data_IF_795817943010
#
_entry.id   IF_795817943010
#
_cell.length_a   1.000
_cell.length_b   1.000
_cell.length_c   1.000
_cell.angle_alpha   90.00
_cell.angle_beta   90.00
_cell.angle_gamma   90.00
#
_symmetry.space_group_name_H-M   'P 1'
#
loop_
_entity.id
_entity.type
_entity.pdbx_description
1 polymer ?
#
# COMPACT_ATOMS: atom_id res chain seq x y z
N UNK A 1 93.06 -34.78 -1.34
CA UNK A 1 92.50 -33.66 -1.42
C UNK A 1 91.29 -33.62 -2.59
N UNK A 2 91.19 -34.99 -2.53
CA UNK A 2 89.61 -35.01 -3.56
C UNK A 2 88.96 -35.58 -2.70
N UNK A 3 89.09 -36.10 -1.64
CA UNK A 3 88.08 -37.13 -0.32
C UNK A 3 87.50 -35.49 0.70
N UNK A 4 88.21 -34.59 0.93
CA UNK A 4 88.10 -32.98 1.78
C UNK A 4 87.42 -32.17 0.84
N UNK A 5 87.02 -32.56 -0.46
CA UNK A 5 86.25 -31.60 -1.55
C UNK A 5 84.84 -32.21 -1.61
N UNK A 6 84.86 -33.45 -1.53
CA UNK A 6 83.60 -34.12 -1.59
C UNK A 6 82.82 -34.32 -0.28
N UNK A 7 83.41 -34.62 0.72
CA UNK A 7 83.16 -34.33 1.97
C UNK A 7 82.21 -32.81 2.40
N UNK A 8 83.36 -31.73 2.11
CA UNK A 8 82.22 -30.24 1.67
C UNK A 8 81.68 -29.92 1.11
N UNK A 9 81.27 -30.94 -0.18
CA UNK A 9 79.93 -30.46 -0.71
C UNK A 9 78.52 -31.47 -0.43
N UNK A 10 78.94 -32.50 -0.09
CA UNK A 10 78.41 -33.21 0.74
C UNK A 10 77.43 -32.51 2.05
N UNK A 11 78.24 -32.10 2.97
CA UNK A 11 77.78 -30.86 4.02
C UNK A 11 76.93 -29.74 3.42
N UNK A 12 77.24 -29.04 2.40
CA UNK A 12 76.73 -27.84 1.65
C UNK A 12 74.98 -28.48 1.37
N UNK A 13 75.02 -29.34 0.17
CA UNK A 13 74.07 -30.11 -0.15
C UNK A 13 72.73 -30.20 1.15
N UNK A 14 73.58 -31.01 2.80
CA UNK A 14 72.21 -31.06 3.62
C UNK A 14 71.99 -30.02 4.33
N UNK A 15 73.06 -29.24 4.51
CA UNK A 15 72.23 -27.61 5.42
C UNK A 15 71.27 -26.98 4.33
N UNK A 16 71.73 -27.14 2.51
CA UNK A 16 70.54 -26.29 1.94
C UNK A 16 69.30 -27.67 1.94
N UNK A 17 69.07 -28.66 2.01
CA UNK A 17 67.98 -29.31 2.19
C UNK A 17 67.10 -29.20 3.60
N UNK A 18 67.88 -29.32 4.69
CA UNK A 18 67.11 -28.63 5.84
C UNK A 18 67.04 -27.07 6.10
N UNK A 19 67.54 -26.18 5.50
CA UNK A 19 67.01 -24.56 5.14
C UNK A 19 65.95 -24.46 3.89
N UNK A 20 65.60 -25.34 2.99
CA UNK A 20 64.13 -25.51 2.51
C UNK A 20 63.06 -26.62 2.95
N UNK A 21 64.03 -27.24 3.66
CA UNK A 21 62.79 -28.07 4.64
C UNK A 21 61.95 -27.14 5.54
N UNK A 22 62.80 -26.03 6.48
CA UNK A 22 62.66 -25.75 7.28
C UNK A 22 61.65 -24.15 6.83
N UNK A 23 61.58 -23.52 5.65
CA UNK A 23 61.59 -22.74 5.06
C UNK A 23 60.02 -23.20 4.09
N UNK A 24 59.82 -24.41 3.85
CA UNK A 24 58.45 -24.80 3.25
C UNK A 24 57.58 -25.12 4.89
N UNK A 25 58.39 -25.32 5.77
CA UNK A 25 56.83 -25.39 7.14
C UNK A 25 57.09 -24.29 7.52
N UNK A 26 57.76 -23.25 7.40
CA UNK A 26 57.61 -21.70 7.70
C UNK A 26 55.96 -20.99 7.02
N UNK A 27 56.24 -21.37 5.58
CA UNK A 27 55.37 -20.97 4.64
C UNK A 27 53.77 -21.78 5.29
N UNK A 28 53.93 -22.75 5.14
CA UNK A 28 52.56 -23.92 5.64
C UNK A 28 52.17 -23.17 7.00
N UNK A 29 52.78 -22.76 7.90
CA UNK A 29 52.60 -22.57 9.19
C UNK A 29 51.76 -20.88 8.20
N UNK A 30 52.50 -20.64 7.81
CA UNK A 30 51.74 -18.67 7.45
C UNK A 30 50.43 -19.15 6.71
N UNK A 31 50.16 -19.49 5.56
CA UNK A 31 49.42 -20.05 5.11
C UNK A 31 48.35 -20.87 5.88
N UNK A 32 48.20 -21.48 6.73
CA UNK A 32 47.07 -21.82 8.19
C UNK A 32 46.65 -21.19 8.83
N UNK A 33 48.00 -20.03 8.99
CA UNK A 33 47.22 -18.94 10.16
C UNK A 33 46.39 -17.83 9.32
N UNK A 34 46.66 -17.80 8.09
CA UNK A 34 46.12 -16.38 7.65
C UNK A 34 44.64 -17.04 7.23
N UNK A 35 44.36 -18.65 6.91
CA UNK A 35 43.46 -19.45 6.65
C UNK A 35 42.30 -19.12 7.81
N UNK A 36 43.13 -19.44 9.17
CA UNK A 36 41.96 -19.45 10.14
C UNK A 36 41.73 -18.42 10.56
N UNK A 37 42.65 -16.34 10.12
CA UNK A 37 42.04 -15.55 10.63
C UNK A 37 40.89 -15.47 9.98
N UNK A 38 41.25 -15.63 8.13
CA UNK A 38 40.03 -15.19 7.37
C UNK A 38 38.80 -15.97 7.71
N UNK A 39 38.70 -17.29 8.23
CA UNK A 39 37.69 -17.63 8.59
C UNK A 39 36.99 -17.34 10.00
N UNK A 40 37.72 -16.84 10.46
CA UNK A 40 37.64 -16.02 11.95
C UNK A 40 36.97 -14.99 11.55
N UNK A 41 37.23 -13.68 10.63
CA UNK A 41 36.47 -12.93 10.34
C UNK A 41 35.22 -13.16 9.65
N UNK A 42 35.32 -13.99 9.04
CA UNK A 42 34.02 -14.51 8.20
C UNK A 42 32.60 -15.06 9.11
N UNK A 43 33.45 -15.68 9.67
CA UNK A 43 32.44 -16.10 10.88
C UNK A 43 32.04 -14.83 11.96
N UNK A 44 32.52 -13.99 11.89
CA UNK A 44 32.52 -12.75 12.52
C UNK A 44 31.26 -12.43 11.95
N UNK A 45 31.37 -12.05 10.23
CA UNK A 45 30.61 -11.27 9.51
C UNK A 45 29.58 -11.71 9.40
N UNK A 46 29.26 -13.15 9.29
CA UNK A 46 28.11 -14.16 9.35
C UNK A 46 27.34 -14.23 10.81
N UNK A 47 28.15 -14.22 12.17
CA UNK A 47 27.51 -13.81 12.96
C UNK A 47 26.68 -12.30 13.23
N UNK A 48 27.49 -11.09 12.56
CA UNK A 48 26.70 -9.72 12.66
C UNK A 48 25.48 -9.90 11.70
N UNK A 49 25.72 -10.27 10.22
CA UNK A 49 24.60 -10.98 9.20
C UNK A 49 23.56 -11.49 10.28
N UNK A 50 23.58 -12.72 11.37
CA UNK A 50 22.84 -13.33 11.96
C UNK A 50 22.15 -12.27 12.69
N UNK A 51 22.53 -11.87 13.48
CA UNK A 51 22.13 -10.56 14.82
C UNK A 51 21.54 -9.59 14.33
N UNK A 52 21.75 -9.33 12.67
CA UNK A 52 21.05 -7.87 12.21
C UNK A 52 20.31 -8.86 10.70
N UNK A 53 19.68 -9.85 11.28
CA UNK A 53 18.37 -10.38 10.47
C UNK A 53 17.05 -9.69 11.33
N UNK A 54 17.31 -8.57 11.32
CA UNK A 54 15.76 -7.76 12.02
C UNK A 54 15.05 -8.48 10.30
N UNK A 55 14.13 -9.59 10.57
CA UNK A 55 13.60 -9.97 9.60
C UNK A 55 12.93 -8.21 9.08
N UNK A 56 13.12 -7.93 7.86
CA UNK A 56 12.70 -7.03 6.88
C UNK A 56 10.96 -7.06 6.87
N UNK A 57 10.12 -6.63 8.00
CA UNK A 57 8.73 -6.51 8.38
C UNK A 57 8.31 -6.00 6.75
N UNK A 58 7.52 -6.62 6.15
CA UNK A 58 6.94 -6.15 4.96
C UNK A 58 6.22 -5.00 5.02
N UNK A 59 5.95 -3.93 4.58
CA UNK A 59 4.99 -3.16 4.63
C UNK A 59 3.58 -3.24 4.85
N UNK A 60 3.24 -4.08 4.19
CA UNK A 60 2.10 -4.95 4.07
C UNK A 60 1.73 -5.53 5.44
N UNK A 61 2.45 -6.60 6.54
CA UNK A 61 2.87 -7.28 7.02
C UNK A 61 2.52 -5.83 8.55
N UNK A 62 2.91 -4.88 8.29
CA UNK A 62 2.51 -3.35 8.88
C UNK A 62 1.14 -3.28 8.78
N UNK A 63 0.33 -2.88 7.67
CA UNK A 63 -0.70 -2.66 7.31
C UNK A 63 -1.47 -4.01 8.14
N UNK A 64 -1.33 -4.76 7.64
CA UNK A 64 -2.20 -5.83 7.88
C UNK A 64 -2.22 -5.66 10.22
N UNK A 65 -1.04 -5.81 10.73
CA UNK A 65 -0.98 -5.94 12.07
C UNK A 65 -2.24 -4.87 12.70
N UNK A 66 -1.72 -2.98 11.98
CA UNK A 66 -2.70 -1.77 11.99
C UNK A 66 -4.08 -2.46 12.30
N UNK A 67 -3.98 -2.85 11.13
CA UNK A 67 -5.58 -3.06 10.42
C UNK A 67 -6.71 -4.23 11.75
N UNK A 68 -5.67 -5.16 11.76
CA UNK A 68 -6.35 -6.12 12.79
C UNK A 68 -6.22 -5.42 14.25
N UNK A 69 -5.57 -4.88 14.79
CA UNK A 69 -5.37 -3.88 16.26
C UNK A 69 -6.96 -3.25 15.86
N UNK A 70 -6.98 -2.58 15.23
CA UNK A 70 -7.85 -1.17 14.98
C UNK A 70 -9.36 -1.04 14.83
N UNK A 71 -9.71 -2.60 13.94
CA UNK A 71 -10.45 -3.22 13.05
C UNK A 71 -11.46 -4.24 14.11
N UNK A 72 -12.50 -3.82 14.82
CA UNK A 72 -12.62 -5.03 15.89
C UNK A 72 -13.03 -6.32 15.15
N UNK A 73 -12.77 -7.37 15.85
CA UNK A 73 -13.81 -8.74 15.28
C UNK A 73 -14.57 -8.85 16.27
N UNK A 74 -15.22 -8.51 16.18
CA UNK A 74 -17.16 -9.01 17.31
C UNK A 74 -17.37 -10.29 16.58
N UNK A 75 -17.38 -11.13 17.38
CA UNK A 75 -18.10 -12.37 17.21
C UNK A 75 -17.44 -13.67 16.42
N UNK A 76 -16.45 -13.38 16.16
CA UNK A 76 -15.15 -14.42 15.15
C UNK A 76 -14.25 -14.71 15.44
N UNK A 77 -14.04 -16.09 15.94
CA UNK A 77 -12.70 -16.88 16.27
C UNK A 77 -11.82 -16.94 14.92
N UNK A 78 -11.86 -16.95 13.88
CA UNK A 78 -11.16 -16.84 13.15
C UNK A 78 -11.02 -15.91 11.68
N UNK A 79 -10.66 -14.73 11.84
CA UNK A 79 -10.54 -14.46 11.00
C UNK A 79 -8.58 -13.75 9.96
N UNK A 80 -8.75 -13.67 9.17
CA UNK A 80 -7.55 -13.32 8.13
C UNK A 80 -7.26 -11.75 7.67
N UNK A 81 -6.06 -11.18 7.47
CA UNK A 81 -6.35 -10.23 6.34
C UNK A 81 -5.57 -10.79 4.80
N UNK A 82 -6.52 -10.58 4.17
CA UNK A 82 -6.19 -11.82 3.19
C UNK A 82 -5.35 -10.91 1.93
N UNK A 83 -5.94 -9.65 1.50
CA UNK A 83 -4.88 -8.93 0.61
C UNK A 83 -4.49 -6.99 0.99
N UNK A 84 -3.76 -7.04 0.32
CA UNK A 84 -3.08 -5.72 0.82
C UNK A 84 -2.42 -4.57 -0.72
N UNK A 85 -3.31 -4.14 -1.26
CA UNK A 85 -3.17 -3.33 -2.58
C UNK A 85 -2.60 -1.92 -2.63
N UNK A 86 -1.95 -1.27 -3.19
CA UNK A 86 -1.21 -0.26 -3.59
C UNK A 86 -2.24 0.21 -3.94
N UNK A 87 -2.06 1.39 -3.33
CA UNK A 87 -3.23 2.97 -3.42
C UNK A 87 -2.28 4.15 -3.65
N UNK A 88 -2.14 4.62 -4.79
CA UNK A 88 -1.20 5.88 -5.24
C UNK A 88 -2.59 7.12 -4.42
N UNK A 89 -1.66 7.66 -3.33
CA UNK A 89 -1.63 9.57 -3.03
C UNK A 89 -1.05 10.09 -3.40
N UNK A 90 -1.33 11.45 -4.02
CA UNK A 90 -1.13 12.95 -4.65
C UNK A 90 -0.54 13.38 -3.38
N UNK A 91 -1.46 13.27 -2.73
CA UNK A 91 -1.36 14.19 -1.23
C UNK A 91 -0.13 13.33 -0.29
N UNK A 92 -0.67 11.86 -0.10
CA UNK A 92 0.22 11.11 1.12
C UNK A 92 1.69 10.35 0.30
N UNK A 93 2.51 11.51 -0.01
CA UNK A 93 3.63 11.24 -0.99
C UNK A 93 5.01 10.19 0.02
N UNK A 94 4.99 10.42 1.11
CA UNK A 94 5.69 9.52 2.57
C UNK A 94 5.05 7.81 2.89
N UNK A 95 3.72 7.78 1.73
CA UNK A 95 3.59 6.80 2.78
C UNK A 95 2.60 5.51 1.20
N UNK A 96 2.68 4.75 1.59
CA UNK A 96 2.36 3.37 0.98
C UNK A 96 0.86 3.22 1.18
N UNK A 97 -0.34 3.43 0.42
CA UNK A 97 -1.73 2.99 1.01
C UNK A 97 -1.72 1.81 0.59
N UNK A 98 -2.62 0.89 1.65
CA UNK A 98 -3.29 -0.41 1.43
C UNK A 98 -4.89 -0.89 1.98
N UNK A 99 -5.02 -1.19 0.71
CA UNK A 99 -6.48 -1.42 1.30
C UNK A 99 -6.96 -2.83 1.92
N UNK A 100 -7.20 -2.95 2.95
CA UNK A 100 -7.38 -4.19 3.85
C UNK A 100 -8.72 -4.54 3.85
N UNK A 101 -8.96 -5.91 3.52
CA UNK A 101 -10.09 -6.74 3.69
C UNK A 101 -9.99 -7.66 5.00
N UNK A 102 -10.80 -7.97 5.78
CA UNK A 102 -10.97 -8.82 7.25
C UNK A 102 -12.12 -9.73 6.51
N UNK A 103 -11.41 -11.57 6.45
CA UNK A 103 -12.46 -12.11 6.15
C UNK A 103 -12.69 -13.11 7.00
N UNK A 104 -13.83 -13.54 6.84
CA UNK A 104 -13.88 -15.20 8.12
C UNK A 104 -12.99 -16.51 7.49
N UNK A 105 -12.02 -16.71 8.19
CA UNK A 105 -11.37 -17.90 7.61
C UNK A 105 -12.03 -19.28 7.02
N UNK A 106 -11.79 -20.17 5.97
CA UNK A 106 -12.44 -21.02 5.35
C UNK A 106 -12.82 -20.09 4.03
N UNK A 107 -12.81 -18.77 3.84
CA UNK A 107 -12.81 -18.72 2.08
C UNK A 107 -11.78 -17.93 1.24
N UNK A 108 -11.66 -18.63 0.12
CA UNK A 108 -10.87 -18.54 -0.88
C UNK A 108 -10.96 -17.12 -1.68
N UNK A 109 -9.74 -16.73 -1.79
CA UNK A 109 -10.15 -15.91 -3.05
C UNK A 109 -10.64 -15.34 -4.03
N UNK A 110 -11.18 -17.20 -4.64
CA UNK A 110 -12.43 -17.24 -5.58
C UNK A 110 -14.06 -17.17 -5.10
N UNK A 111 -13.83 -16.54 -3.28
CA UNK A 111 -14.77 -17.08 -2.91
C UNK A 111 -15.64 -15.20 -2.74
N UNK A 112 -14.06 -14.14 -2.59
CA UNK A 112 -14.24 -12.83 -2.62
C UNK A 112 -14.83 -12.26 -4.23
N UNK A 113 -14.65 -13.08 -4.70
CA UNK A 113 -15.06 -12.75 -6.29
C UNK A 113 -16.69 -13.51 -7.05
N UNK A 114 -17.28 -14.70 -5.77
CA UNK A 114 -18.68 -15.16 -5.97
C UNK A 114 -19.50 -14.85 -5.52
N UNK A 115 -20.91 -15.19 -6.04
CA UNK A 115 -22.36 -13.98 -5.98
C UNK A 115 -22.77 -14.34 -4.56
N UNK A 116 -22.30 -14.67 -3.49
CA UNK A 116 -22.80 -15.31 -2.24
C UNK A 116 -21.37 -14.87 -1.37
N UNK A 117 -20.47 -13.54 -1.53
CA UNK A 117 -19.78 -13.57 -0.51
C UNK A 117 -20.08 -12.50 0.32
N UNK A 118 -20.91 -14.04 1.78
CA UNK A 118 -21.26 -13.03 2.85
C UNK A 118 -19.91 -12.66 3.90
N UNK A 119 -18.87 -12.86 3.36
CA UNK A 119 -17.33 -13.25 3.95
C UNK A 119 -16.76 -11.85 4.47
N UNK A 120 -16.58 -10.76 3.97
CA UNK A 120 -16.40 -9.53 4.67
C UNK A 120 -16.56 -9.22 5.53
N UNK A 121 -16.26 -9.19 6.74
CA UNK A 121 -16.70 -8.80 7.89
C UNK A 121 -15.90 -7.09 8.78
N UNK A 122 -14.99 -6.77 7.31
CA UNK A 122 -14.49 -5.22 7.37
C UNK A 122 -13.56 -5.11 6.86
N UNK A 123 -13.59 -3.65 6.36
CA UNK A 123 -12.01 -3.19 5.64
C UNK A 123 -11.84 -2.27 5.92
N UNK A 124 -11.24 -1.63 5.35
CA UNK A 124 -10.15 -0.38 5.68
C UNK A 124 -9.42 0.09 4.77
N UNK A 125 -8.51 1.40 5.28
CA UNK A 125 -7.50 1.72 4.25
C UNK A 125 -6.51 2.07 5.46
N UNK A 126 -4.98 1.67 4.83
CA UNK A 126 -4.29 1.62 5.94
C UNK A 126 -3.10 2.47 5.28
N UNK A 127 -2.49 3.45 5.79
CA UNK A 127 -1.33 4.42 5.36
C UNK A 127 -0.19 3.64 6.19
N UNK A 128 0.95 3.28 5.43
CA UNK A 128 2.25 2.69 6.18
C UNK A 128 3.58 3.48 5.60
N UNK A 129 4.23 4.78 6.64
CA UNK A 129 5.24 5.00 5.68
C UNK A 129 6.43 4.97 6.17
N UNK A 130 7.37 5.17 5.64
CA UNK A 130 8.70 4.97 5.41
C UNK A 130 10.01 4.34 6.48
N UNK A 131 9.27 4.97 7.87
CA UNK A 131 9.86 4.48 9.25
C UNK A 131 8.88 3.37 10.11
N UNK A 132 7.88 3.05 9.03
CA UNK A 132 7.17 1.97 9.50
C UNK A 132 6.06 1.90 10.76
N UNK A 133 5.71 3.33 10.56
CA UNK A 133 4.26 3.83 11.26
C UNK A 133 3.46 3.56 10.67
N UNK A 134 2.14 3.53 10.74
CA UNK A 134 0.67 3.09 10.10
C UNK A 134 -0.63 3.75 10.71
N UNK A 135 -1.75 4.47 9.84
CA UNK A 135 -2.52 4.80 10.07
C UNK A 135 -3.44 4.05 9.50
N UNK A 136 -5.13 4.19 10.05
CA UNK A 136 -5.63 3.58 9.50
C UNK A 136 -7.23 5.11 9.21
N UNK A 137 -7.23 4.86 8.02
CA UNK A 137 -7.72 5.89 7.10
C UNK A 137 -9.48 5.55 6.94
N UNK A 138 -10.47 6.60 7.14
CA UNK A 138 -9.68 7.95 7.28
C UNK A 138 -9.70 8.45 8.96
N UNK A 139 -9.83 7.55 9.84
CA UNK A 139 -10.25 8.00 10.86
C UNK A 139 -8.88 8.58 11.69
N UNK A 140 -7.35 8.13 10.98
CA UNK A 140 -6.10 8.64 11.28
C UNK A 140 -5.72 9.92 10.52
N UNK A 141 -6.09 10.00 9.01
CA UNK A 141 -6.18 11.39 8.17
C UNK A 141 -5.51 12.74 9.00
N UNK A 142 -5.97 13.04 9.81
CA UNK A 142 -5.30 14.11 10.42
C UNK A 142 -4.24 14.15 10.99
N UNK A 143 -3.83 13.03 11.61
CA UNK A 143 -2.62 12.53 12.05
C UNK A 143 -1.33 12.53 11.11
N UNK A 144 -1.96 11.95 9.69
CA UNK A 144 -0.79 11.70 8.48
C UNK A 144 -0.73 13.46 7.85
N UNK A 145 -1.90 14.52 7.83
CA UNK A 145 -1.69 15.35 7.59
C UNK A 145 -0.57 16.42 8.30
N UNK A 146 -0.62 15.96 9.91
CA UNK A 146 0.53 17.01 10.55
C UNK A 146 1.67 16.44 10.26
N UNK A 147 1.55 15.21 10.33
CA UNK A 147 3.06 14.34 9.56
C UNK A 147 3.57 15.00 8.67
N UNK A 148 2.94 14.57 7.52
CA UNK A 148 3.30 15.06 6.54
C UNK A 148 3.15 16.79 5.73
N UNK A 149 2.76 17.62 7.02
CA UNK A 149 3.13 18.80 7.24
C UNK A 149 2.51 19.93 5.87
N UNK A 150 1.25 19.63 5.57
CA UNK A 150 0.56 19.84 4.27
C UNK A 150 0.04 20.94 4.95
N UNK A 151 -0.01 21.84 3.75
CA UNK A 151 -0.40 23.62 3.90
C UNK A 151 -1.70 23.75 2.88
N UNK A 152 -2.56 24.18 3.05
CA UNK A 152 -3.63 24.77 2.86
C UNK A 152 -2.81 26.10 1.73
N UNK A 153 -3.00 26.08 0.37
CA UNK A 153 -2.54 27.57 -0.02
C UNK A 153 -3.37 28.09 -1.34
N UNK A 154 -4.69 27.37 -1.67
CA UNK A 154 -5.58 27.85 -2.47
C UNK A 154 -6.88 26.71 -1.49
N UNK A 155 -8.34 27.36 -2.99
CA UNK A 155 -9.64 26.58 -2.94
C UNK A 155 -9.01 25.18 -3.58
N UNK A 156 -8.23 25.26 -4.65
CA UNK A 156 -7.80 23.92 -5.13
C UNK A 156 -6.92 22.67 -4.53
N UNK A 157 -6.47 23.32 -3.57
CA UNK A 157 -5.69 22.69 -2.40
C UNK A 157 -6.72 21.96 -1.66
N UNK A 158 -7.97 23.38 -0.79
CA UNK A 158 -8.77 22.51 -0.46
C UNK A 158 -9.43 21.26 -0.50
N UNK A 159 -9.85 21.90 -1.93
CA UNK A 159 -10.44 20.84 -2.95
C UNK A 159 -10.05 19.40 -2.86
N UNK A 160 -8.51 19.73 -3.37
CA UNK A 160 -7.72 18.14 -3.20
C UNK A 160 -7.58 17.13 -2.23
N UNK A 161 -7.32 18.32 -1.03
CA UNK A 161 -7.30 17.82 0.27
C UNK A 161 -8.96 16.90 0.67
N UNK A 162 -9.76 17.31 0.97
CA UNK A 162 -11.18 16.93 0.83
C UNK A 162 -11.63 15.90 0.15
N UNK A 163 -11.40 15.97 -1.29
CA UNK A 163 -11.25 15.03 -1.66
C UNK A 163 -10.58 13.17 -1.45
N UNK A 164 -8.99 13.75 -1.43
CA UNK A 164 -8.50 13.07 -0.84
C UNK A 164 -9.00 12.24 0.48
N UNK A 165 -9.19 13.12 1.52
CA UNK A 165 -9.84 12.49 2.52
C UNK A 165 -10.76 11.53 2.25
N UNK A 166 -11.95 11.61 1.22
CA UNK A 166 -12.90 10.69 0.69
C UNK A 166 -12.29 9.25 0.02
N UNK A 167 -11.41 9.57 -1.23
CA UNK A 167 -10.87 8.63 -1.76
C UNK A 167 -10.15 7.70 -0.39
N UNK A 168 -9.78 8.57 0.28
CA UNK A 168 -9.22 7.33 1.27
C UNK A 168 -9.87 6.66 2.30
N UNK A 169 -10.82 6.93 2.36
CA UNK A 169 -12.43 5.83 2.50
C UNK A 169 -12.72 5.14 2.01
N UNK A 170 -12.10 5.03 0.64
CA UNK A 170 -12.89 3.43 -0.36
C UNK A 170 -11.81 2.96 0.08
N UNK A 171 -12.38 1.70 -0.18
CA UNK A 171 -11.60 0.28 0.60
C UNK A 171 -11.46 -0.41 -1.42
N UNK A 172 -12.79 -0.84 -1.63
CA UNK A 172 -12.81 -1.69 -3.00
C UNK A 172 -13.11 -0.07 -4.25
N UNK A 173 -12.38 -0.27 -4.98
CA UNK A 173 -12.08 0.94 -6.35
C UNK A 173 -11.87 2.24 -6.35
N UNK A 174 -12.80 3.65 -6.70
CA UNK A 174 -12.19 4.10 -6.87
C UNK A 174 -13.49 5.21 -6.85
N UNK A 175 -13.08 6.69 -6.05
CA UNK A 175 -13.71 7.89 -6.17
C UNK A 175 -13.71 8.88 -7.32
N UNK A 176 -14.36 9.16 -7.74
CA UNK A 176 -14.46 10.15 -8.85
C UNK A 176 -15.21 11.51 -8.32
N UNK A 177 -14.45 12.68 -8.62
CA UNK A 177 -15.33 13.78 -8.32
C UNK A 177 -16.06 14.65 -9.34
N UNK A 178 -17.34 14.72 -8.97
CA UNK A 178 -18.27 14.89 -10.10
C UNK A 178 -18.05 16.52 -10.05
N UNK A 179 -18.00 17.50 -11.20
CA UNK A 179 -18.65 18.42 -11.62
C UNK A 179 -19.82 18.81 -12.14
N UNK A 180 -20.16 17.60 -12.88
CA UNK A 180 -21.33 17.34 -13.22
C UNK A 180 -22.06 16.41 -13.59
N UNK A 181 -22.81 15.79 -13.98
CA UNK A 181 -23.64 14.53 -14.03
C UNK A 181 -22.91 13.58 -15.21
N UNK A 182 -22.37 14.13 -16.21
CA UNK A 182 -21.60 13.58 -17.45
C UNK A 182 -20.24 12.92 -16.88
N UNK A 183 -20.06 13.37 -16.05
CA UNK A 183 -18.69 12.83 -15.35
C UNK A 183 -18.97 11.68 -14.64
N UNK A 184 -20.27 11.19 -14.40
CA UNK A 184 -20.26 9.70 -14.03
C UNK A 184 -20.20 8.87 -15.22
N UNK A 185 -20.10 7.92 -15.11
CA UNK A 185 -19.30 6.90 -16.40
C UNK A 185 -20.60 6.12 -16.63
N UNK A 186 -21.46 6.29 -17.54
CA UNK A 186 -22.63 5.09 -18.39
C UNK A 186 -21.93 4.50 -19.38
N UNK A 187 -23.09 3.91 -19.16
CA UNK A 187 -22.90 2.24 -20.05
C UNK A 187 -22.92 3.00 -21.27
N UNK A 188 -21.92 2.69 -22.61
CA UNK A 188 -22.22 2.83 -24.01
C UNK A 188 -23.20 2.17 -24.59
N UNK A 189 -24.49 2.70 -26.04
CA UNK A 189 -25.08 2.05 -26.13
C UNK A 189 -24.22 0.35 -27.47
N UNK A 190 -23.20 1.27 -27.90
CA UNK A 190 -22.55 0.21 -28.92
C UNK A 190 -21.81 -0.99 -28.07
N UNK A 191 -21.75 -0.58 -26.53
CA UNK A 191 -20.80 -1.54 -26.04
C UNK A 191 -22.12 -2.58 -25.58
N UNK A 192 -23.28 -2.92 -25.38
CA UNK A 192 -24.30 -3.35 -25.13
C UNK A 192 -24.80 -4.02 -26.16
N UNK A 193 -24.28 -3.97 -27.69
CA UNK A 193 -24.42 -4.72 -28.88
C UNK A 193 -23.13 -5.99 -29.09
N UNK A 194 -22.14 -5.89 -28.26
CA UNK A 194 -20.93 -6.69 -27.81
C UNK A 194 -21.77 -7.70 -27.30
N UNK A 195 -22.15 -7.42 -25.98
CA UNK A 195 -22.32 -8.01 -24.93
C UNK A 195 -23.52 -9.61 -25.26
N UNK A 196 -23.14 -10.39 -24.29
CA UNK A 196 -24.16 -12.16 -24.24
C UNK A 196 -25.56 -12.11 -24.85
N UNK A 197 -25.86 -10.74 -23.80
CA UNK A 197 -27.60 -10.29 -24.05
C UNK A 197 -27.52 -8.98 -23.82
N UNK A 198 -27.82 -8.40 -25.74
CA UNK A 198 -27.86 -6.86 -25.59
C UNK A 198 -29.09 -6.64 -25.31
N UNK A 199 -30.41 -6.91 -25.22
CA UNK A 199 -31.60 -6.49 -24.69
C UNK A 199 -31.59 -6.51 -22.86
N UNK A 200 -30.43 -6.83 -22.12
CA UNK A 200 -30.70 -6.88 -20.96
C UNK A 200 -30.23 -5.98 -20.56
N UNK A 201 -28.79 -5.59 -21.35
CA UNK A 201 -27.93 -4.23 -21.28
C UNK A 201 -28.35 -3.49 -21.83
N UNK A 202 -29.28 -2.90 -22.62
CA UNK A 202 -30.23 -2.24 -23.22
C UNK A 202 -31.21 -1.13 -22.11
N UNK A 203 -31.70 -2.39 -21.30
CA UNK A 203 -32.01 -1.82 -19.99
C UNK A 203 -31.74 -1.46 -19.03
N UNK A 204 -31.05 -1.69 -18.97
CA UNK A 204 -29.44 -1.22 -17.65
C UNK A 204 -29.04 -0.39 -18.06
N UNK A 205 -29.07 0.25 -18.91
CA UNK A 205 -28.30 1.39 -20.43
C UNK A 205 -29.32 2.42 -19.46
N UNK A 206 -30.73 1.97 -20.25
CA UNK A 206 -32.07 3.07 -20.18
C UNK A 206 -32.06 3.13 -18.54
N UNK A 207 -32.11 2.44 -17.60
CA UNK A 207 -32.29 2.43 -16.54
C UNK A 207 -31.03 3.58 -15.37
N UNK A 208 -30.37 3.14 -15.86
CA UNK A 208 -28.86 3.93 -15.69
C UNK A 208 -29.19 5.50 -16.01
N UNK A 209 -29.34 5.49 -17.41
CA UNK A 209 -29.45 6.82 -18.16
C UNK A 209 -31.00 7.99 -17.22
N UNK A 210 -31.70 7.04 -17.07
CA UNK A 210 -32.85 7.61 -16.36
C UNK A 210 -32.64 8.27 -14.94
N UNK A 211 -31.50 7.42 -14.66
CA UNK A 211 -31.39 7.99 -12.98
C UNK A 211 -30.34 9.05 -12.60
N UNK A 212 -29.14 8.91 -13.74
CA UNK A 212 -28.37 10.00 -14.50
C UNK A 212 -29.27 11.02 -14.49
N UNK A 213 -30.15 11.28 -15.56
CA UNK A 213 -30.68 12.50 -16.01
C UNK A 213 -31.96 12.89 -14.86
N UNK A 214 -32.33 11.92 -13.92
CA UNK A 214 -32.74 13.20 -12.60
C UNK A 214 -32.01 13.73 -11.68
N UNK A 215 -30.37 13.36 -11.44
CA UNK A 215 -29.60 13.93 -10.57
C UNK A 215 -29.18 14.94 -11.02
N UNK A 216 -29.56 15.38 -12.48
CA UNK A 216 -28.93 16.73 -13.52
C UNK A 216 -29.45 18.08 -12.46
N UNK A 217 -30.78 18.40 -11.87
CA UNK A 217 -30.72 19.59 -10.86
C UNK A 217 -30.10 18.96 -9.71
N UNK A 218 -29.27 18.08 -9.04
CA UNK A 218 -29.05 17.89 -8.26
C UNK A 218 -27.43 18.05 -7.87
N UNK A 219 -26.53 17.40 -8.79
CA UNK A 219 -24.73 16.99 -8.68
C UNK A 219 -24.60 18.88 -9.53
N UNK A 220 -23.93 19.30 -8.77
CA UNK A 220 -23.54 20.68 -9.20
C UNK A 220 -21.72 20.75 -8.87
N UNK A 221 -21.27 22.28 -9.78
CA UNK A 221 -19.81 21.80 -9.67
C UNK A 221 -19.74 22.22 -7.75
N UNK A 222 -18.48 21.46 -7.45
CA UNK A 222 -17.94 22.16 -6.29
C UNK A 222 -18.01 23.34 -6.23
N UNK A 223 -18.27 23.58 -4.73
CA UNK A 223 -18.44 24.35 -4.09
C UNK A 223 -17.98 25.07 -2.92
N UNK A 224 -17.01 26.32 -2.83
CA UNK A 224 -15.82 26.36 -1.92
C UNK A 224 -16.25 27.73 -1.33
N UNK A 225 -16.27 27.62 0.07
CA UNK A 225 -16.12 29.34 0.79
C UNK A 225 -15.28 29.33 2.00
N UNK A 226 -15.38 30.43 2.06
CA UNK A 226 -14.39 30.75 3.39
C UNK A 226 -14.71 30.91 4.99
N UNK A 227 -14.73 30.31 5.42
CA UNK A 227 -15.71 30.06 7.22
C UNK A 227 -14.88 30.29 8.24
N UNK A 228 -14.58 31.32 8.72
CA UNK A 228 -13.74 31.39 10.35
C UNK A 228 -12.12 31.18 9.75
N UNK A 229 -11.72 31.63 8.39
CA UNK A 229 -10.32 31.48 8.40
C UNK A 229 -9.83 29.83 7.77
N UNK A 230 -11.64 28.87 7.37
CA UNK A 230 -10.96 27.82 6.95
C UNK A 230 -12.25 27.96 6.10
N UNK A 231 -11.01 26.83 4.89
CA UNK A 231 -12.24 26.22 3.79
C UNK A 231 -13.48 25.45 3.82
N UNK A 232 -14.59 25.51 3.66
CA UNK A 232 -15.27 24.89 3.24
C UNK A 232 -16.05 24.20 2.42
N UNK A 233 -15.81 23.26 1.79
CA UNK A 233 -15.78 22.40 0.26
C UNK A 233 -17.16 22.05 0.34
N UNK A 234 -18.03 21.98 -0.53
CA UNK A 234 -19.07 21.40 -0.81
C UNK A 234 -19.00 20.49 -2.01
N UNK A 235 -18.73 19.43 -2.23
CA UNK A 235 -18.67 18.31 -3.67
C UNK A 235 -19.69 17.83 -3.72
N UNK A 236 -19.41 16.78 -5.23
CA UNK A 236 -20.12 15.17 -4.98
C UNK A 236 -19.18 14.40 -5.80
N UNK A 237 -19.31 13.03 -5.61
CA UNK A 237 -18.50 11.94 -5.73
C UNK A 237 -19.36 11.01 -5.99
N UNK A 238 -18.54 9.58 -6.93
CA UNK A 238 -19.50 8.68 -7.79
C UNK A 238 -18.16 8.03 -7.28
N UNK A 239 -18.73 6.78 -6.33
CA UNK A 239 -18.14 5.49 -6.53
C UNK A 239 -18.23 4.05 -7.37
N UNK A 240 -17.49 3.66 -7.88
CA UNK A 240 -17.79 2.74 -8.50
C UNK A 240 -18.03 1.82 -8.37
N UNK A 241 -18.07 1.20 -6.87
CA UNK A 241 -18.74 0.19 -6.23
C UNK A 241 -19.63 0.57 -5.71
N UNK A 242 -20.53 -0.16 -6.02
CA UNK A 242 -22.50 0.32 -5.99
C UNK A 242 -22.99 1.41 -6.55
N UNK A 243 -22.20 2.05 -7.61
CA UNK A 243 -22.47 3.05 -8.42
C UNK A 243 -23.21 4.47 -7.40
N UNK A 244 -22.12 4.99 -6.37
CA UNK A 244 -23.08 5.65 -5.22
C UNK A 244 -22.55 7.02 -5.50
N UNK A 245 -23.55 8.00 -5.70
CA UNK A 245 -23.55 9.39 -5.73
C UNK A 245 -23.81 10.10 -4.04
N UNK A 246 -22.68 10.64 -3.69
CA UNK A 246 -22.64 11.04 -2.38
C UNK A 246 -22.22 12.49 -2.63
N UNK A 247 -22.92 13.36 -2.04
CA UNK A 247 -22.53 14.86 -1.01
C UNK A 247 -21.37 14.94 0.24
N UNK A 248 -20.91 15.41 -0.36
CA UNK A 248 -19.71 15.99 0.87
C UNK A 248 -20.27 17.56 1.19
N UNK A 249 -19.64 17.70 2.51
CA UNK A 249 -19.64 19.34 2.97
C UNK A 249 -18.50 18.84 3.71
N UNK A 250 -17.36 19.58 3.89
CA UNK A 250 -16.05 19.38 4.76
C UNK A 250 -15.04 20.41 5.00
N UNK A 251 -15.20 21.08 5.96
CA UNK A 251 -13.87 22.14 6.20
C UNK A 251 -12.57 21.36 6.22
N UNK A 252 -11.79 22.52 6.05
CA UNK A 252 -10.52 22.41 5.66
C UNK A 252 -9.70 23.54 6.15
N UNK A 253 -8.64 23.22 7.08
CA UNK A 253 -8.19 24.08 7.93
C UNK A 253 -6.72 24.29 7.22
N UNK A 254 -6.06 25.76 7.48
CA UNK A 254 -5.04 26.08 6.65
C UNK A 254 -3.97 25.24 7.13
N UNK A 255 -3.66 24.36 7.85
CA UNK A 255 -2.80 23.15 8.51
C UNK A 255 -3.14 22.11 7.71
N UNK A 256 -4.21 21.87 6.60
CA UNK A 256 -4.29 20.63 5.63
C UNK A 256 -5.88 19.34 6.42
N UNK A 257 -6.06 20.45 7.92
CA UNK A 257 -6.50 19.18 8.78
C UNK A 257 -8.02 19.07 8.60
N UNK A 258 -8.76 18.15 8.72
CA UNK A 258 -10.22 18.41 8.08
C UNK A 258 -11.44 17.95 9.30
N UNK A 259 -12.38 18.70 8.89
CA UNK A 259 -13.84 18.16 10.01
C UNK A 259 -14.91 17.94 8.89
N UNK A 260 -15.38 16.56 8.61
CA UNK A 260 -16.64 16.03 8.23
C UNK A 260 -18.00 17.05 9.00
N UNK A 261 -18.18 17.83 8.01
CA UNK A 261 -19.65 18.94 8.61
C UNK A 261 -20.92 17.88 7.83
N UNK A 262 -21.11 17.36 6.96
CA UNK A 262 -22.44 16.59 6.34
C UNK A 262 -22.16 15.36 5.29
N UNK A 263 -22.61 14.38 5.51
CA UNK A 263 -22.21 13.37 4.27
C UNK A 263 -23.49 13.13 4.01
N UNK A 264 -23.88 13.09 2.93
CA UNK A 264 -25.47 12.13 2.33
C UNK A 264 -25.13 11.29 1.15
N UNK A 265 -26.42 9.98 1.52
CA UNK A 265 -26.10 9.76 -0.06
C UNK A 265 -27.39 9.86 -0.76
N UNK A 266 -26.62 10.15 -1.80
CA UNK A 266 -27.93 11.04 -2.63
C UNK A 266 -28.20 10.11 -3.69
N UNK A 267 -27.97 8.58 -4.03
CA UNK A 267 -28.52 7.95 -5.48
C UNK A 267 -27.88 6.80 -4.99
N UNK A 268 -27.86 5.44 -5.05
CA UNK A 268 -27.15 4.29 -5.28
C UNK A 268 -27.54 3.84 -7.14
N UNK A 269 -26.51 2.92 -7.09
CA UNK A 269 -26.76 1.78 -8.62
C UNK A 269 -26.36 3.09 -9.61
N UNK A 270 -26.05 3.81 -9.64
CA UNK A 270 -25.71 5.02 -10.94
C UNK A 270 -24.49 4.60 -11.81
N UNK A 271 -24.67 5.02 -13.00
CA UNK A 271 -23.54 4.75 -14.02
C UNK A 271 -23.32 2.91 -14.41
N UNK A 272 -21.68 3.44 -14.97
CA UNK A 272 -21.23 1.87 -14.97
C UNK A 272 -20.40 1.89 -14.08
N UNK A 273 -21.69 0.87 -12.53
CA UNK A 273 -20.92 0.36 -11.57
C UNK A 273 -20.39 -1.10 -11.58
N UNK A 274 -19.63 -1.40 -10.79
CA UNK A 274 -19.55 -2.83 -10.22
C UNK A 274 -20.34 -3.15 -8.61
N UNK A 275 -21.08 -4.52 -8.54
CA UNK A 275 -21.26 -4.96 -7.11
C UNK A 275 -19.81 -5.95 -6.91
N UNK A 276 -20.11 -6.08 -5.19
CA UNK A 276 -19.02 -6.98 -4.83
C UNK A 276 -20.28 -7.93 -4.52
N UNK A 277 -20.43 -8.57 -5.59
CA UNK A 277 -21.28 -10.15 -5.19
C UNK A 277 -20.72 -11.12 -4.24
#
# INVERSE_FOLDING_TARGET
MLLSVLENSHNKLKNRHRLLSTMARGKLILIATFILVFLALYIQEMKIRETVRIPEVSDEDIAKEKAMKAIPAEGLEYYGIWSAWGKSSSLLRNHTLYSVVKCVSGCSYSDLLSEDCSCIISAGVVAVGRDGEAFLLPDDFNKVVRREKIEVKSEDDALKIAFEYVNSSVVFGRAVLLRNTSDIPVIKVEECEKEMHPELCRRDYEKSREKVEGLRSTIRYPNITMEDGNYVVTFFTWKDLGGIVEMWRIEVGGDGTIALLAHEVIAREVGKYFMLR
#
